data_IF_363233870620
#
_entry.id   IF_363233870620
#
_cell.length_a   1.000
_cell.length_b   1.000
_cell.length_c   1.000
_cell.angle_alpha   90.00
_cell.angle_beta   90.00
_cell.angle_gamma   90.00
#
_symmetry.space_group_name_H-M   'P 1'
#
loop_
_entity.id
_entity.type
_entity.pdbx_description
1 polymer ?
#
# COMPACT_ATOMS: atom_id res chain seq x y z
N UNK A 1 26.66 -9.87 11.55
CA UNK A 1 25.20 -9.09 11.36
C UNK A 1 25.05 -8.24 12.42
N UNK A 2 25.27 -6.73 12.41
CA UNK A 2 24.25 -5.84 13.50
C UNK A 2 23.39 -5.08 13.08
N UNK A 3 22.48 -5.15 14.12
CA UNK A 3 20.59 -4.40 13.88
C UNK A 3 20.56 -3.24 13.59
N UNK A 4 20.17 -2.78 12.78
CA UNK A 4 19.99 -0.92 12.76
C UNK A 4 18.85 -0.46 12.87
N UNK A 5 18.74 0.36 13.09
CA UNK A 5 16.69 1.00 13.64
C UNK A 5 16.90 2.37 12.66
N UNK A 6 16.06 2.12 11.29
CA UNK A 6 15.67 3.22 10.34
C UNK A 6 14.55 3.68 10.36
N UNK A 7 14.70 5.16 10.10
CA UNK A 7 13.19 5.78 10.88
C UNK A 7 12.81 6.04 9.47
N UNK A 8 11.23 5.14 9.31
CA UNK A 8 10.85 5.66 8.11
C UNK A 8 9.11 6.32 8.29
N UNK A 9 8.26 6.26 7.13
CA UNK A 9 6.92 6.73 7.19
C UNK A 9 6.38 5.10 6.84
N UNK A 10 4.90 4.74 7.31
CA UNK A 10 4.46 4.21 7.02
C UNK A 10 3.39 4.33 6.09
N UNK A 11 2.87 3.63 5.23
CA UNK A 11 1.89 3.61 4.12
C UNK A 11 0.89 2.46 4.29
N UNK A 12 -0.25 2.66 4.55
CA UNK A 12 -1.24 1.39 4.06
C UNK A 12 -2.21 2.14 3.48
N UNK A 13 -2.79 1.57 2.24
CA UNK A 13 -3.85 1.74 1.64
C UNK A 13 -4.80 0.34 1.92
N UNK A 14 -6.24 0.43 1.75
CA UNK A 14 -7.16 0.03 2.13
C UNK A 14 -7.97 -0.16 0.51
N UNK A 15 -7.77 -1.65 -0.33
CA UNK A 15 -8.08 -1.47 -1.40
C UNK A 15 -9.90 -2.27 -1.50
N UNK A 16 -11.25 -2.09 -2.17
CA UNK A 16 -12.03 -2.58 -2.25
C UNK A 16 -11.75 -4.21 -3.44
N UNK A 17 -11.78 -5.13 -3.12
CA UNK A 17 -11.65 -6.41 -3.97
C UNK A 17 -13.76 -6.90 -3.70
N UNK A 18 -13.82 -7.67 -4.98
CA UNK A 18 -14.55 -8.52 -4.90
C UNK A 18 -14.73 -9.50 -4.09
N UNK A 19 -15.71 -9.92 -3.75
CA UNK A 19 -16.03 -11.67 -2.97
C UNK A 19 -15.00 -12.77 -3.21
N UNK A 20 -15.04 -12.75 -4.26
CA UNK A 20 -13.99 -13.90 -5.44
C UNK A 20 -12.82 -13.58 -4.63
N UNK A 21 -12.27 -12.43 -5.42
CA UNK A 21 -11.16 -12.23 -4.96
C UNK A 21 -10.43 -12.21 -3.80
N UNK A 22 -11.66 -12.03 -2.71
CA UNK A 22 -11.59 -12.03 -1.53
C UNK A 22 -11.39 -13.36 -0.83
N UNK A 23 -12.25 -14.61 -1.62
CA UNK A 23 -12.07 -16.13 -1.13
C UNK A 23 -10.91 -16.58 -1.65
N UNK A 24 -10.14 -16.28 -3.07
CA UNK A 24 -9.22 -16.82 -3.41
C UNK A 24 -8.15 -16.76 -3.12
N UNK A 25 -7.76 -15.38 -2.84
CA UNK A 25 -7.01 -14.78 -1.51
C UNK A 25 -6.69 -15.66 -0.16
N UNK A 26 -8.10 -15.54 0.27
CA UNK A 26 -7.86 -16.07 1.81
C UNK A 26 -7.81 -18.09 1.52
N UNK A 27 -7.85 -18.47 0.15
CA UNK A 27 -7.35 -20.06 0.22
C UNK A 27 -6.06 -20.15 -0.17
N UNK A 28 -5.33 -18.82 -0.37
CA UNK A 28 -4.16 -18.77 -0.40
C UNK A 28 -3.91 -18.64 -1.80
N UNK A 29 -4.57 -18.57 -3.09
CA UNK A 29 -4.47 -18.49 -4.39
C UNK A 29 -4.16 -17.39 -4.87
N UNK A 30 -2.72 -16.82 -4.54
CA UNK A 30 -1.81 -15.56 -4.75
C UNK A 30 -1.87 -15.24 -6.07
N UNK A 31 -1.77 -15.95 -7.14
CA UNK A 31 -2.68 -15.80 -8.57
C UNK A 31 -3.62 -14.75 -8.74
N UNK A 32 -4.80 -14.62 -8.00
CA UNK A 32 -5.75 -13.46 -7.65
C UNK A 32 -5.31 -12.37 -7.24
N UNK A 33 -4.35 -11.93 -6.59
CA UNK A 33 -3.58 -10.61 -7.03
C UNK A 33 -3.53 -10.22 -8.26
N UNK A 34 -2.61 -10.82 -9.24
CA UNK A 34 -2.17 -10.77 -10.85
C UNK A 34 -3.55 -10.38 -11.83
N UNK A 35 -4.40 -11.05 -11.25
CA UNK A 35 -5.94 -11.18 -11.94
C UNK A 35 -6.87 -10.39 -11.76
N UNK A 36 -6.70 -9.89 -10.40
CA UNK A 36 -7.65 -8.35 -9.95
C UNK A 36 -7.19 -7.74 -10.63
N UNK A 37 -8.28 -6.58 -11.51
CA UNK A 37 -7.26 -5.69 -12.21
C UNK A 37 -6.99 -4.20 -11.54
N UNK A 38 -7.73 -4.21 -10.14
CA UNK A 38 -7.51 -3.13 -9.34
C UNK A 38 -5.98 -2.98 -8.64
N UNK A 39 -6.04 -4.67 -7.83
CA UNK A 39 -4.84 -4.94 -7.41
C UNK A 39 -3.63 -5.18 -8.17
N UNK A 40 -3.82 -5.51 -9.42
CA UNK A 40 -2.45 -5.45 -10.25
C UNK A 40 -1.90 -3.74 -10.93
N UNK A 41 -3.01 -3.32 -11.09
CA UNK A 41 -2.56 -2.05 -10.89
C UNK A 41 -2.10 -1.01 -9.39
N UNK A 42 -2.16 -1.17 -8.62
CA UNK A 42 -1.69 -1.39 -7.35
C UNK A 42 -0.84 -1.49 -7.12
N UNK A 43 -0.13 -3.10 -7.58
CA UNK A 43 0.94 -3.38 -7.26
C UNK A 43 2.16 -2.73 -8.53
N UNK A 44 1.69 -2.40 -9.64
CA UNK A 44 2.65 -1.92 -10.51
C UNK A 44 2.87 -0.74 -10.19
N UNK A 45 1.84 -0.04 -9.68
CA UNK A 45 2.09 1.25 -9.57
C UNK A 45 3.13 1.76 -8.23
N UNK A 46 3.44 0.20 -7.13
CA UNK A 46 4.38 0.49 -6.19
C UNK A 46 5.48 0.28 -6.92
N UNK A 47 5.58 -0.67 -8.03
CA UNK A 47 6.65 -1.23 -8.50
C UNK A 47 7.58 0.29 -9.26
N UNK A 48 6.88 1.55 -9.56
CA UNK A 48 7.07 2.46 -10.30
C UNK A 48 8.06 3.06 -9.48
N UNK A 49 7.43 3.07 -7.77
CA UNK A 49 7.74 4.00 -7.11
C UNK A 49 9.15 3.34 -6.59
N UNK A 50 10.48 3.78 -6.50
CA UNK A 50 11.35 2.95 -5.89
C UNK A 50 11.72 2.99 -4.96
N UNK A 51 11.23 4.19 -3.87
CA UNK A 51 11.06 4.66 -2.72
C UNK A 51 10.53 3.70 -1.79
N UNK A 52 9.28 3.59 -2.19
CA UNK A 52 8.37 2.39 -1.41
C UNK A 52 9.14 0.93 -1.31
N UNK A 53 8.97 0.48 0.33
CA UNK A 53 9.52 -0.53 0.20
C UNK A 53 10.98 -1.12 -0.05
N UNK A 54 11.92 0.19 0.22
CA UNK A 54 13.03 0.19 0.16
C UNK A 54 13.74 -0.24 1.56
N UNK A 55 14.55 -1.39 1.08
CA UNK A 55 15.17 -1.86 2.41
C UNK A 55 16.59 -1.98 1.92
N UNK A 56 17.31 -1.79 0.95
CA UNK A 56 18.55 -1.64 0.41
C UNK A 56 18.43 -2.98 -0.38
N UNK A 57 19.06 -4.24 0.02
CA UNK A 57 18.85 -5.43 -1.39
C UNK A 57 17.73 -5.99 -1.32
N UNK A 58 16.65 -5.35 -0.65
CA UNK A 58 15.41 -5.58 -0.64
C UNK A 58 14.12 -4.53 -0.95
N UNK A 59 13.99 -4.59 -2.66
CA UNK A 59 13.30 -3.61 -2.82
C UNK A 59 11.84 -4.24 -3.01
N UNK A 60 10.91 -3.12 -3.48
CA UNK A 60 9.44 -3.30 -3.32
C UNK A 60 9.09 -3.54 -2.15
N UNK A 61 9.14 -4.34 -0.60
CA UNK A 61 8.96 -4.71 0.54
C UNK A 61 8.05 -4.19 0.75
N UNK A 62 6.56 -5.26 1.21
CA UNK A 62 5.21 -4.94 1.48
C UNK A 62 4.76 -6.32 2.32
N UNK A 63 3.82 -5.48 3.16
CA UNK A 63 2.79 -6.71 3.97
C UNK A 63 1.10 -6.44 3.36
N UNK A 64 0.43 -7.70 2.90
CA UNK A 64 -0.21 -7.59 2.62
C UNK A 64 -1.78 -8.51 3.70
N UNK A 65 -2.87 -7.95 3.74
CA UNK A 65 -3.49 -8.68 4.99
C UNK A 65 -5.25 -8.32 4.01
N UNK A 66 -6.18 -9.65 4.43
CA UNK A 66 -7.54 -9.04 4.10
C UNK A 66 -8.45 -9.03 5.33
N UNK A 67 -9.56 -8.04 5.14
CA UNK A 67 -10.33 -7.65 6.16
C UNK A 67 -12.03 -7.19 5.49
N UNK A 68 -11.83 -6.69 6.29
CA UNK A 68 -13.74 -6.24 5.84
C UNK A 68 -13.93 -4.62 6.41
N UNK A 69 -14.14 -3.76 5.75
CA UNK A 69 -14.57 -2.29 5.66
C UNK A 69 -16.08 -2.20 5.99
N UNK A 70 -16.86 -1.04 6.75
CA UNK A 70 -17.78 -1.01 7.36
C UNK A 70 -17.99 0.50 6.81
N UNK A 71 -19.16 0.99 6.20
CA UNK A 71 -19.79 2.18 5.87
C UNK A 71 -20.90 2.62 5.36
N UNK A 72 -21.45 3.72 5.54
CA UNK A 72 -22.63 3.66 5.07
C UNK A 72 -22.75 5.22 3.92
N UNK A 73 -22.89 5.32 2.76
CA UNK A 73 -23.02 6.14 1.84
C UNK A 73 -23.89 7.20 1.94
N UNK A 74 -23.56 8.59 2.11
CA UNK A 74 -23.83 9.58 2.08
C UNK A 74 -24.88 9.78 0.93
N UNK A 75 -25.63 10.84 0.77
CA UNK A 75 -26.54 11.12 -0.20
C UNK A 75 -25.15 12.35 -1.35
N UNK A 76 -25.38 11.81 -2.33
CA UNK A 76 -24.66 12.25 -3.83
C UNK A 76 -23.04 10.95 -3.60
N UNK A 77 -23.02 10.24 -2.80
CA UNK A 77 -21.53 9.29 -3.29
C UNK A 77 -22.18 8.00 -4.72
N UNK A 78 -21.06 7.83 -5.22
CA UNK A 78 -20.73 7.00 -6.41
C UNK A 78 -20.23 5.75 -5.99
N UNK A 79 -20.57 4.93 -4.47
CA UNK A 79 -20.05 3.80 -4.07
C UNK A 79 -19.78 2.52 -5.30
N UNK A 80 -18.26 2.27 -5.08
CA UNK A 80 -17.91 1.05 -6.28
C UNK A 80 -18.66 -0.04 -5.05
N UNK A 81 -19.01 0.04 -4.20
CA UNK A 81 -19.20 -1.50 -3.16
C UNK A 81 -21.07 -0.70 -2.49
N UNK A 82 -21.68 -0.81 -2.59
CA UNK A 82 -22.84 -1.02 -1.56
C UNK A 82 -23.68 -0.15 -1.79
N UNK A 83 -24.81 0.74 -1.50
CA UNK A 83 -25.70 1.49 -2.02
C UNK A 83 -25.98 3.03 -1.06
N UNK A 84 -26.22 4.32 -1.65
CA UNK A 84 -26.48 5.18 -0.65
C UNK A 84 -27.66 4.98 0.12
N UNK A 85 -27.19 5.38 1.85
CA UNK A 85 -28.58 4.98 2.69
C UNK A 85 -28.27 4.17 3.29
N UNK A 86 -27.24 2.94 3.02
CA UNK A 86 -27.28 1.39 3.46
C UNK A 86 -26.03 1.33 4.55
N UNK A 87 -26.20 0.85 5.24
CA UNK A 87 -24.94 0.00 6.18
C UNK A 87 -24.58 -0.91 5.27
N UNK A 88 -23.27 -0.94 4.56
CA UNK A 88 -22.52 -2.08 3.97
C UNK A 88 -21.17 -2.42 4.77
N UNK A 89 -21.15 -3.50 4.61
CA UNK A 89 -19.75 -4.41 4.75
C UNK A 89 -18.71 -4.72 3.87
N UNK A 90 -17.93 -4.27 3.00
CA UNK A 90 -17.21 -4.94 2.30
C UNK A 90 -15.93 -5.71 2.58
N UNK A 91 -15.35 -6.77 1.72
CA UNK A 91 -14.21 -7.18 1.45
C UNK A 91 -13.20 -6.26 0.78
N UNK A 92 -11.77 -6.16 1.74
CA UNK A 92 -10.66 -4.80 1.19
C UNK A 92 -9.16 -6.08 1.82
N UNK A 93 -8.96 -5.51 0.52
CA UNK A 93 -7.22 -6.01 0.59
C UNK A 93 -6.41 -4.62 1.13
N UNK A 94 -5.88 -5.00 2.21
CA UNK A 94 -5.00 -4.32 3.03
C UNK A 94 -3.22 -4.24 2.36
N UNK A 95 -3.12 -3.52 1.91
CA UNK A 95 -1.27 -2.93 1.43
C UNK A 95 -0.91 -2.18 2.20
N UNK A 96 0.25 -2.75 2.75
CA UNK A 96 1.10 -1.69 3.76
C UNK A 96 2.47 -1.81 3.31
N UNK A 97 3.42 -0.72 3.32
CA UNK A 97 4.46 -0.42 2.90
C UNK A 97 5.47 0.76 3.79
N UNK A 98 6.49 0.74 3.72
CA UNK A 98 7.23 1.50 4.10
C UNK A 98 8.39 2.51 3.16
N UNK A 99 8.48 3.79 3.33
CA UNK A 99 9.61 4.82 2.82
C UNK A 99 10.38 5.58 4.15
N UNK A 100 11.55 6.01 3.28
CA UNK A 100 12.39 6.85 4.25
C UNK A 100 11.52 8.02 4.77
N UNK A 101 11.81 7.94 5.87
CA UNK A 101 11.14 9.58 6.88
C UNK A 101 11.48 10.95 6.29
N UNK A 102 12.64 10.68 5.91
CA UNK A 102 13.04 12.12 4.57
C UNK A 102 13.08 11.91 3.43
N UNK A 103 12.09 11.07 2.90
CA UNK A 103 11.48 10.96 1.81
C UNK A 103 10.97 12.66 1.40
N UNK A 104 11.26 13.72 0.03
CA UNK A 104 10.82 14.97 0.34
C UNK A 104 8.89 14.79 0.14
N UNK A 105 8.33 15.78 0.99
CA UNK A 105 6.90 15.50 0.81
C UNK A 105 6.51 15.98 -0.63
N UNK A 106 6.85 16.68 -1.25
CA UNK A 106 6.49 16.31 -2.67
C UNK A 106 6.26 14.96 -3.72
N UNK A 107 7.41 14.57 -3.59
CA UNK A 107 7.78 12.99 -3.74
C UNK A 107 6.61 12.20 -3.05
N UNK A 108 6.01 12.23 -1.97
CA UNK A 108 5.01 11.62 -1.34
C UNK A 108 3.57 11.68 -2.13
N UNK A 109 3.17 13.23 -2.25
CA UNK A 109 2.47 13.84 -2.90
C UNK A 109 2.36 13.11 -4.52
N UNK A 110 3.14 12.84 -4.73
CA UNK A 110 2.95 12.40 -6.51
C UNK A 110 2.57 11.21 -6.05
N UNK A 111 3.29 10.54 -5.40
CA UNK A 111 2.64 8.85 -5.38
C UNK A 111 1.50 8.51 -4.81
N UNK A 112 1.20 9.64 -3.48
CA UNK A 112 -0.08 9.80 -3.31
C UNK A 112 -1.20 9.90 -4.40
N UNK A 113 -1.03 10.70 -5.19
CA UNK A 113 -2.09 10.78 -6.34
C UNK A 113 -2.14 10.46 -6.91
N UNK A 114 -1.17 9.17 -7.18
CA UNK A 114 -1.01 8.12 -8.75
C UNK A 114 -1.95 7.15 -7.83
N UNK A 115 -2.00 6.85 -6.78
CA UNK A 115 -2.42 5.68 -5.74
C UNK A 115 -3.96 6.28 -5.69
N UNK A 116 -4.75 7.39 -5.39
CA UNK A 116 -5.90 8.05 -5.82
C UNK A 116 -6.45 8.03 -7.33
N UNK A 117 -5.52 8.24 -7.97
CA UNK A 117 -6.31 8.22 -9.13
C UNK A 117 -6.37 6.84 -9.52
N UNK A 118 -5.66 5.62 -9.71
CA UNK A 118 -5.87 4.69 -9.89
C UNK A 118 -7.20 3.76 -8.88
N UNK A 119 -7.17 4.01 -7.89
CA UNK A 119 -8.10 3.69 -6.69
C UNK A 119 -9.44 3.71 -6.88
N UNK A 120 -10.10 2.48 -6.56
CA UNK A 120 -11.22 1.94 -7.27
C UNK A 120 -12.61 3.40 -6.52
N UNK A 121 -12.14 3.45 -4.91
CA UNK A 121 -13.54 4.39 -4.75
C UNK A 121 -12.70 6.12 -5.12
N UNK A 122 -13.98 6.45 -5.34
CA UNK A 122 -14.05 7.99 -5.16
C UNK A 122 -13.49 9.06 -4.57
N UNK A 123 -13.13 8.45 -2.94
CA UNK A 123 -12.86 9.10 -1.89
C UNK A 123 -12.07 8.02 -1.02
N UNK A 124 -10.69 7.92 -1.82
CA UNK A 124 -10.04 6.68 -1.05
C UNK A 124 -9.77 7.48 0.68
N UNK A 125 -9.17 6.57 1.30
CA UNK A 125 -8.57 6.89 2.93
C UNK A 125 -7.23 6.25 2.76
N UNK A 126 -6.34 6.92 2.43
CA UNK A 126 -5.02 5.95 2.92
C UNK A 126 -4.25 6.96 4.35
N UNK A 127 -3.90 5.93 4.67
CA UNK A 127 -3.22 6.25 5.79
C UNK A 127 -1.19 6.32 5.84
N UNK A 128 -1.21 7.58 5.80
CA UNK A 128 0.75 7.69 6.32
C UNK A 128 0.84 8.45 8.01
N UNK A 129 1.69 7.53 8.45
CA UNK A 129 1.75 7.74 9.91
C UNK A 129 3.08 8.58 9.96
N UNK A 130 2.95 9.23 10.87
CA UNK A 130 4.42 9.88 11.38
C UNK A 130 5.57 8.84 11.40
N UNK A 131 6.69 9.40 11.99
CA UNK A 131 8.11 8.59 11.44
C UNK A 131 7.97 7.21 12.39
N UNK A 132 8.17 5.88 12.25
CA UNK A 132 8.65 4.91 13.29
C UNK A 132 9.92 4.46 13.24
N UNK A 133 10.56 3.71 14.10
CA UNK A 133 11.60 3.53 14.01
C UNK A 133 11.70 1.80 13.60
N UNK A 134 12.16 1.54 12.24
CA UNK A 134 11.91 -0.17 12.16
C UNK A 134 13.41 -1.05 12.17
N UNK A 135 13.49 -2.14 12.64
CA UNK A 135 15.02 -3.00 12.40
C UNK A 135 15.49 -3.49 11.36
N UNK A 136 15.96 -3.25 10.75
CA UNK A 136 17.03 -4.03 9.61
C UNK A 136 18.23 -4.65 9.34
N UNK A 137 18.51 -5.61 8.51
CA UNK A 137 20.04 -5.50 8.22
C UNK A 137 20.22 -5.41 7.23
N UNK A 138 21.42 -4.31 7.44
CA UNK A 138 22.18 -4.01 6.27
C UNK A 138 23.73 -4.90 5.88
N UNK A 139 23.84 -5.27 4.39
CA UNK A 139 25.24 -5.90 4.39
C UNK A 139 25.91 -4.66 3.88
N UNK A 140 26.88 -4.10 4.80
CA UNK A 140 27.72 -2.95 4.94
C UNK A 140 28.61 -3.20 3.50
N UNK A 141 28.22 -3.50 2.47
CA UNK A 141 28.72 -3.72 1.14
C UNK A 141 29.07 -2.41 0.29
N UNK A 142 27.67 -1.98 0.19
CA UNK A 142 27.43 -1.24 -0.75
C UNK A 142 27.99 0.44 -0.68
N UNK A 143 28.50 0.91 0.41
CA UNK A 143 29.08 2.17 0.79
C UNK A 143 30.38 2.61 -0.33
N UNK A 144 30.96 1.88 -1.31
CA UNK A 144 31.61 2.43 -2.10
C UNK A 144 31.19 3.17 -3.37
N UNK A 145 30.91 4.24 -3.86
CA UNK A 145 30.71 5.14 -4.83
C UNK A 145 31.12 6.84 -4.42
N UNK A 146 32.40 6.81 -4.43
CA UNK A 146 32.77 8.52 -5.30
C UNK A 146 32.52 9.82 -3.67
N UNK A 147 33.66 9.86 -3.26
CA UNK A 147 33.74 11.33 -3.35
C UNK A 147 35.69 11.53 -3.40
N UNK A 148 36.29 12.07 -3.95
CA UNK A 148 37.63 12.29 -4.26
C UNK A 148 38.64 11.65 -5.06
#
# INVERSE_FOLDING_TARGET
MRVQLNTVRKLRVHWPISTETFSRLAAGQITALQQDQGLAALLQSVEEFHDLGDFGNYKHVFESALGLEGFTCGEGAVPTLGCVGERTVSPTFVFTTYFDAALDDSAVEQFMQKLMDIHPWEVPVIEVSGPVSVSGSINAGDRSGAAA
#
